data_IF_783740419169
#
_entry.id   IF_783740419169
#
_cell.length_a   1.000
_cell.length_b   1.000
_cell.length_c   1.000
_cell.angle_alpha   90.00
_cell.angle_beta   90.00
_cell.angle_gamma   90.00
#
_symmetry.space_group_name_H-M   'P 1'
#
loop_
_entity.id
_entity.type
_entity.pdbx_description
1 polymer ?
#
# COMPACT_ATOMS: atom_id res chain seq x y z
N UNK A 1 43.65 -14.94 -13.85
CA UNK A 1 42.06 -15.55 -14.11
C UNK A 1 41.08 -14.35 -13.68
N UNK A 2 39.78 -13.72 -14.22
CA UNK A 2 38.67 -13.39 -13.78
C UNK A 2 38.30 -14.28 -12.97
N UNK A 3 38.06 -13.99 -11.59
CA UNK A 3 37.38 -14.85 -10.58
C UNK A 3 35.92 -15.50 -10.94
N UNK A 4 35.64 -17.00 -10.92
CA UNK A 4 34.29 -17.46 -11.05
C UNK A 4 33.67 -16.27 -10.69
N UNK A 5 32.53 -15.80 -11.83
CA UNK A 5 30.92 -15.05 -11.69
C UNK A 5 30.14 -15.29 -10.38
N UNK A 6 29.99 -16.43 -9.86
CA UNK A 6 29.13 -17.19 -8.77
C UNK A 6 30.45 -16.84 -7.12
N UNK A 7 32.10 -16.51 -7.14
CA UNK A 7 32.63 -16.55 -6.02
C UNK A 7 32.34 -14.67 -6.25
N UNK A 8 32.35 -14.00 -7.03
CA UNK A 8 32.20 -12.42 -6.93
C UNK A 8 30.65 -12.17 -6.45
N UNK A 9 30.16 -12.78 -6.71
CA UNK A 9 28.06 -12.45 -6.14
C UNK A 9 28.35 -13.09 -4.51
N UNK A 10 29.26 -13.97 -4.45
CA UNK A 10 29.32 -14.85 -2.77
C UNK A 10 29.75 -13.75 -2.11
N UNK A 11 30.65 -13.17 -2.45
CA UNK A 11 31.56 -12.48 -1.65
C UNK A 11 31.03 -10.78 -1.60
N UNK A 12 30.45 -10.39 -2.54
CA UNK A 12 29.20 -8.79 -2.69
C UNK A 12 28.48 -9.52 -1.83
N UNK A 13 27.84 -10.43 -1.51
CA UNK A 13 26.29 -10.79 -0.52
C UNK A 13 26.86 -11.00 0.97
N UNK A 14 28.16 -11.77 1.14
CA UNK A 14 28.72 -11.39 2.76
C UNK A 14 28.97 -10.31 2.80
N UNK A 15 29.94 -8.84 2.04
CA UNK A 15 30.10 -7.59 2.44
C UNK A 15 28.35 -6.87 2.44
N UNK A 16 27.38 -7.46 2.13
CA UNK A 16 26.26 -6.94 2.27
C UNK A 16 25.99 -7.00 3.38
N UNK A 17 26.18 -8.25 3.72
CA UNK A 17 25.64 -9.09 5.45
C UNK A 17 25.96 -8.70 6.43
N UNK A 18 27.37 -8.15 6.29
CA UNK A 18 28.44 -7.40 7.27
C UNK A 18 27.84 -5.97 7.49
N UNK A 19 27.30 -5.20 6.65
CA UNK A 19 27.27 -4.03 6.74
C UNK A 19 25.35 -3.84 7.22
N UNK A 20 24.65 -5.00 7.63
CA UNK A 20 23.68 -4.85 7.85
C UNK A 20 22.45 -4.63 6.64
N UNK A 21 23.02 -4.55 5.23
CA UNK A 21 22.22 -4.48 3.79
C UNK A 21 21.30 -5.52 4.27
N UNK A 22 19.85 -4.90 4.05
CA UNK A 22 19.19 -5.87 3.83
C UNK A 22 18.17 -6.09 2.26
N UNK A 23 18.30 -6.84 1.68
CA UNK A 23 17.72 -6.68 0.12
C UNK A 23 16.07 -6.79 0.39
N UNK A 24 15.52 -5.64 -0.06
CA UNK A 24 14.15 -5.42 -0.40
C UNK A 24 13.72 -5.51 -1.66
N UNK A 25 13.16 -6.59 -2.07
CA UNK A 25 12.70 -7.19 -3.08
C UNK A 25 11.11 -6.73 -3.74
N UNK A 26 11.00 -5.80 -4.33
CA UNK A 26 9.58 -5.43 -4.46
C UNK A 26 9.40 -5.80 -6.28
N UNK A 27 8.24 -6.58 -6.35
CA UNK A 27 7.26 -7.15 -7.21
C UNK A 27 5.86 -6.30 -8.03
N UNK A 28 5.97 -5.84 -8.74
CA UNK A 28 5.30 -4.72 -8.81
C UNK A 28 4.46 -5.07 -10.36
N UNK A 29 2.96 -5.06 -10.88
CA UNK A 29 2.68 -4.39 -12.17
C UNK A 29 2.79 -3.19 -12.91
N UNK A 30 2.42 -3.04 -14.06
CA UNK A 30 2.74 -2.36 -14.79
C UNK A 30 2.28 -0.65 -14.52
N UNK A 31 0.72 -0.29 -13.04
CA UNK A 31 0.66 0.74 -13.07
C UNK A 31 1.36 1.18 -11.91
N UNK A 32 1.87 0.39 -11.26
CA UNK A 32 2.85 0.34 -10.09
C UNK A 32 4.58 1.26 -10.64
N UNK A 33 4.49 0.58 -11.53
CA UNK A 33 6.04 0.61 -11.94
C UNK A 33 5.85 2.29 -12.94
N UNK A 34 4.31 2.31 -13.51
CA UNK A 34 4.67 3.80 -13.92
C UNK A 34 4.39 4.68 -13.46
N UNK A 35 3.75 4.78 -12.15
CA UNK A 35 4.14 5.08 -11.22
C UNK A 35 4.93 6.24 -9.96
N UNK A 36 6.33 4.84 -10.55
CA UNK A 36 7.51 5.06 -10.04
C UNK A 36 8.14 5.72 -11.25
N UNK A 37 7.60 5.38 -12.28
CA UNK A 37 8.38 6.91 -13.44
C UNK A 37 7.92 7.73 -13.04
N UNK A 38 6.73 8.47 -12.80
CA UNK A 38 5.84 9.52 -12.84
C UNK A 38 6.77 10.31 -11.84
N UNK A 39 6.76 9.64 -10.62
CA UNK A 39 7.44 10.32 -9.04
C UNK A 39 8.73 10.48 -9.53
N UNK A 40 10.02 9.54 -10.15
CA UNK A 40 10.81 9.72 -10.54
C UNK A 40 11.31 11.06 -11.74
N UNK A 41 10.34 11.37 -12.92
CA UNK A 41 10.14 11.98 -13.37
C UNK A 41 10.08 13.59 -13.41
N UNK A 42 9.22 13.81 -12.26
CA UNK A 42 9.11 14.91 -11.43
C UNK A 42 10.00 15.38 -10.40
N UNK A 43 10.62 14.45 -9.61
CA UNK A 43 11.77 14.80 -9.07
C UNK A 43 13.32 14.61 -9.06
N UNK A 44 13.50 14.36 -10.69
CA UNK A 44 14.70 14.38 -11.77
C UNK A 44 15.84 12.90 -11.31
N UNK A 45 14.86 12.42 -10.23
CA UNK A 45 15.55 11.02 -9.82
C UNK A 45 15.70 9.92 -11.28
N UNK A 46 17.34 9.42 -11.37
CA UNK A 46 17.17 8.38 -12.48
C UNK A 46 17.44 7.30 -12.03
N UNK A 47 17.46 6.85 -10.90
CA UNK A 47 17.35 5.80 -9.98
C UNK A 47 16.45 5.27 -9.19
N UNK A 48 15.75 3.82 -9.67
CA UNK A 48 14.66 3.86 -9.12
C UNK A 48 14.94 3.35 -7.18
N UNK A 49 15.71 2.56 -6.81
CA UNK A 49 16.70 2.41 -5.55
C UNK A 49 16.56 3.98 -4.78
N UNK A 50 17.03 4.98 -5.12
CA UNK A 50 17.06 5.81 -4.47
C UNK A 50 15.58 6.58 -4.37
N UNK A 51 15.14 7.16 -5.47
CA UNK A 51 13.86 7.10 -5.44
C UNK A 51 12.68 6.77 -4.39
N UNK A 52 12.74 5.04 -4.49
CA UNK A 52 12.38 4.84 -3.18
C UNK A 52 12.76 4.64 -1.70
N UNK A 53 13.97 5.12 -1.37
CA UNK A 53 14.75 5.49 -0.19
C UNK A 53 14.76 6.50 -0.09
N UNK A 54 14.35 7.81 -0.38
CA UNK A 54 14.06 9.36 -0.95
C UNK A 54 12.21 8.71 0.07
N UNK A 55 11.63 8.41 -0.50
CA UNK A 55 10.22 7.98 -0.42
C UNK A 55 9.91 7.87 0.85
N UNK A 56 10.52 6.90 1.23
CA UNK A 56 10.42 6.30 2.84
C UNK A 56 10.78 6.72 3.64
N UNK A 57 11.83 7.62 3.25
CA UNK A 57 12.39 8.86 4.42
C UNK A 57 11.75 10.03 4.33
N UNK A 58 11.29 10.30 3.52
CA UNK A 58 9.96 11.98 3.55
C UNK A 58 8.74 11.45 4.00
N UNK A 59 8.39 9.94 3.94
CA UNK A 59 7.25 9.75 4.39
C UNK A 59 7.20 9.15 5.60
N UNK A 60 8.35 8.90 6.25
CA UNK A 60 8.50 9.09 7.85
C UNK A 60 8.65 10.43 7.99
N UNK A 61 9.11 11.20 7.58
CA UNK A 61 9.60 12.40 8.19
C UNK A 61 8.09 13.47 8.34
N UNK A 62 7.17 12.91 7.64
CA UNK A 62 5.96 13.33 8.32
C UNK A 62 5.17 13.29 9.17
N UNK A 63 5.86 12.26 9.95
CA UNK A 63 5.18 11.40 11.57
C UNK A 63 3.84 10.72 11.23
N UNK A 64 3.41 10.43 11.94
CA UNK A 64 2.55 9.51 12.26
C UNK A 64 0.95 10.12 11.22
N UNK A 65 0.82 10.79 12.04
CA UNK A 65 -0.37 11.97 11.67
C UNK A 65 -0.07 12.29 9.67
N UNK A 66 0.92 12.40 9.70
CA UNK A 66 0.88 12.61 7.87
C UNK A 66 1.06 11.09 6.90
N UNK A 67 2.30 10.46 7.28
CA UNK A 67 1.97 9.81 6.95
C UNK A 67 0.82 8.32 6.91
N UNK A 68 0.14 7.93 7.59
CA UNK A 68 -0.64 7.08 7.89
C UNK A 68 -1.95 7.20 7.05
N UNK A 69 -2.42 8.55 6.64
CA UNK A 69 -3.53 8.74 5.53
C UNK A 69 -3.12 8.35 3.86
N UNK A 70 -1.90 8.51 4.00
CA UNK A 70 -1.31 8.03 2.63
C UNK A 70 -0.59 6.57 2.23
N UNK A 71 -0.52 5.76 3.70
CA UNK A 71 -0.84 4.43 3.37
C UNK A 71 -1.83 3.58 3.78
N UNK A 72 -3.12 4.31 3.95
CA UNK A 72 -4.29 4.04 4.50
C UNK A 72 -5.32 3.91 3.03
N UNK A 73 -6.10 2.86 2.64
CA UNK A 73 -6.66 2.51 1.48
C UNK A 73 -8.03 3.41 1.51
N UNK A 74 -8.21 4.24 1.23
CA UNK A 74 -9.27 5.37 1.38
C UNK A 74 -10.94 4.14 1.32
N UNK A 75 -10.86 4.23 2.98
CA UNK A 75 -12.22 3.47 3.24
C UNK A 75 -13.69 4.40 2.66
N UNK A 76 -14.36 4.00 2.02
CA UNK A 76 -15.51 5.43 1.93
C UNK A 76 -16.15 5.09 3.18
N UNK A 77 -16.40 5.98 4.30
CA UNK A 77 -17.38 5.63 5.04
C UNK A 77 -18.53 5.62 4.86
N UNK A 78 -19.33 4.32 4.88
CA UNK A 78 -20.82 4.42 4.39
C UNK A 78 -22.02 4.97 5.46
N UNK A 79 -22.30 5.86 5.50
CA UNK A 79 -23.21 6.61 6.26
C UNK A 79 -24.47 6.58 5.71
N UNK A 80 -25.37 5.69 6.97
CA UNK A 80 -27.17 5.65 6.52
C UNK A 80 -27.42 6.95 6.62
N UNK A 81 -28.40 7.30 5.94
CA UNK A 81 -28.90 8.40 6.04
C UNK A 81 -30.48 8.34 7.16
N UNK A 82 -30.55 9.43 8.09
CA UNK A 82 -31.80 9.08 8.95
C UNK A 82 -33.27 8.65 7.85
N UNK A 83 -33.44 9.14 6.92
CA UNK A 83 -34.68 8.65 5.91
C UNK A 83 -34.52 7.13 5.23
N UNK A 84 -33.17 6.96 5.22
CA UNK A 84 -32.76 5.91 4.60
C UNK A 84 -33.03 4.95 5.73
N UNK A 85 -32.73 5.17 7.22
CA UNK A 85 -32.85 4.33 8.38
C UNK A 85 -34.62 4.14 8.91
N UNK A 86 -34.79 4.74 8.68
CA UNK A 86 -36.33 4.85 8.66
C UNK A 86 -36.96 4.29 8.10
N UNK A 87 -37.18 4.09 6.70
CA UNK A 87 -37.25 3.32 5.17
C UNK A 87 -37.36 1.47 5.93
N UNK A 88 -35.90 1.37 6.25
CA UNK A 88 -35.32 0.28 6.47
C UNK A 88 -36.19 -0.72 7.42
N UNK A 89 -36.44 -0.05 8.67
CA UNK A 89 -37.31 -0.10 9.81
C UNK A 89 -38.42 -0.41 9.29
N UNK A 90 -39.26 0.50 9.27
CA UNK A 90 -40.43 0.29 8.14
C UNK A 90 -40.45 -0.94 7.72
N UNK A 91 -39.42 -1.04 6.28
CA UNK A 91 -39.71 -2.89 5.93
C UNK A 91 -39.11 -3.79 6.67
N UNK A 92 -38.54 -4.00 7.46
CA UNK A 92 -38.40 -4.75 8.82
C UNK A 92 -39.48 -5.51 9.43
N UNK A 93 -40.58 -3.79 9.86
CA UNK A 93 -42.22 -4.03 10.98
C UNK A 93 -42.73 -4.86 9.99
N UNK A 94 -42.98 -4.36 8.39
CA UNK A 94 -44.11 -5.17 7.23
C UNK A 94 -43.40 -6.67 7.21
N UNK A 95 -41.94 -6.89 7.18
CA UNK A 95 -41.81 -8.31 6.91
C UNK A 95 -42.07 -9.25 8.55
N UNK A 96 -42.14 -8.76 9.54
CA UNK A 96 -41.58 -9.16 11.04
C UNK A 96 -43.47 -9.43 10.87
N UNK A 97 -44.62 -8.66 10.53
CA UNK A 97 -45.74 -8.97 10.22
C UNK A 97 -46.43 -9.87 9.29
N UNK A 98 -45.37 -10.28 8.48
CA UNK A 98 -46.40 -10.90 7.24
C UNK A 98 -45.75 -12.46 8.00
N UNK A 99 -44.57 -12.55 8.12
CA UNK A 99 -43.84 -13.86 8.57
C UNK A 99 -45.16 -14.40 9.76
N UNK A 100 -45.58 -13.31 10.76
CA UNK A 100 -46.36 -13.83 11.98
C UNK A 100 -47.74 -14.03 11.32
N UNK A 101 -47.87 -14.22 9.79
CA UNK A 101 -49.35 -14.68 9.35
C UNK A 101 -49.21 -15.93 8.53
N UNK A 102 -47.92 -16.41 8.28
CA UNK A 102 -47.40 -17.80 7.40
C UNK A 102 -47.69 -18.45 8.53
N UNK A 103 -48.10 -18.52 9.57
CA UNK A 103 -48.10 -19.91 10.39
C UNK A 103 -49.85 -20.03 11.03
#
# INVERSE_FOLDING_TARGET
MAAAQKERSAKTAARRKTRGEEEIRLHCMAGTRQALAELMAWSGIEEQGEAITLMIHHLHGLGPGGALPLLSIPRHKISISDSCRAKLELAYNREALRICHDE
#
